data_IF_094666586681
#
_entry.id   IF_094666586681
#
_cell.length_a   1.000
_cell.length_b   1.000
_cell.length_c   1.000
_cell.angle_alpha   90.00
_cell.angle_beta   90.00
_cell.angle_gamma   90.00
#
_symmetry.space_group_name_H-M   'P 1'
#
loop_
_entity.id
_entity.type
_entity.pdbx_description
1 polymer ?
#
# COMPACT_ATOMS: atom_id res chain seq x y z
N UNK A 1 -28.70 -20.93 19.70
CA UNK A 1 -27.09 -21.14 20.05
C UNK A 1 -26.82 -21.32 18.64
N UNK A 2 -26.03 -20.52 17.49
CA UNK A 2 -25.63 -20.40 16.01
C UNK A 2 -23.97 -20.52 16.37
N UNK A 3 -23.44 -20.88 16.22
CA UNK A 3 -21.76 -21.25 15.92
C UNK A 3 -21.16 -20.41 15.55
N UNK A 4 -20.34 -19.50 16.06
CA UNK A 4 -19.13 -18.73 15.31
C UNK A 4 -18.36 -19.66 14.42
N UNK A 5 -18.35 -18.82 12.94
CA UNK A 5 -17.40 -18.81 12.64
C UNK A 5 -15.99 -18.50 12.62
N UNK A 6 -15.15 -19.27 13.56
CA UNK A 6 -13.84 -18.87 13.67
C UNK A 6 -13.49 -18.36 12.01
N UNK A 7 -12.59 -17.40 11.34
CA UNK A 7 -11.73 -17.16 10.73
C UNK A 7 -10.36 -17.64 11.08
N UNK A 8 -10.15 -18.14 10.04
CA UNK A 8 -8.27 -18.20 10.08
C UNK A 8 -7.66 -17.42 9.77
N UNK A 9 -6.47 -16.87 10.86
CA UNK A 9 -5.72 -15.57 10.21
C UNK A 9 -5.27 -15.91 8.61
N UNK A 10 -5.51 -14.60 7.91
CA UNK A 10 -5.34 -14.86 6.86
C UNK A 10 -3.72 -13.65 6.69
N UNK A 11 -2.89 -14.30 7.07
CA UNK A 11 -1.34 -13.77 6.54
C UNK A 11 -1.13 -12.99 5.53
N UNK A 12 -0.93 -11.51 5.56
CA UNK A 12 -0.36 -11.15 4.39
C UNK A 12 0.36 -11.62 3.57
N UNK A 13 0.20 -12.78 3.15
CA UNK A 13 1.02 -13.52 2.09
C UNK A 13 0.80 -12.68 0.70
N UNK A 14 1.97 -12.46 -0.07
CA UNK A 14 1.93 -11.62 -1.54
C UNK A 14 0.87 -12.76 -2.30
N UNK A 15 -0.32 -11.91 -2.78
CA UNK A 15 -1.07 -12.47 -3.31
C UNK A 15 -0.66 -12.85 -5.37
N UNK A 16 0.57 -13.19 -5.30
CA UNK A 16 1.08 -13.44 -6.54
C UNK A 16 1.27 -14.95 -6.02
N UNK A 17 0.87 -16.22 -6.88
CA UNK A 17 0.74 -17.49 -7.26
C UNK A 17 2.25 -17.62 -7.25
N UNK A 18 3.40 -16.97 -7.50
CA UNK A 18 4.40 -17.32 -7.93
C UNK A 18 5.08 -18.01 -6.85
N UNK A 19 5.50 -19.47 -6.59
CA UNK A 19 5.98 -20.25 -5.35
C UNK A 19 7.01 -19.46 -5.01
N UNK A 20 7.85 -18.72 -5.61
CA UNK A 20 9.17 -18.15 -5.68
C UNK A 20 9.06 -17.18 -4.22
N UNK A 21 8.18 -16.50 -3.89
CA UNK A 21 7.72 -15.60 -3.04
C UNK A 21 7.48 -15.96 -1.53
N UNK A 22 7.18 -17.51 -1.61
CA UNK A 22 6.76 -17.93 -0.73
C UNK A 22 8.18 -19.20 -0.04
N UNK A 23 8.94 -18.90 -0.82
CA UNK A 23 9.94 -19.78 -0.65
C UNK A 23 10.86 -18.40 -0.18
N UNK A 24 11.13 -17.02 -0.83
CA UNK A 24 12.06 -16.95 -0.11
C UNK A 24 11.27 -15.58 1.08
N UNK A 25 10.32 -15.85 1.11
CA UNK A 25 9.64 -15.75 2.96
C UNK A 25 9.98 -16.26 3.75
N UNK A 26 9.95 -18.18 3.70
CA UNK A 26 11.02 -19.05 4.55
C UNK A 26 11.86 -18.64 4.78
N UNK A 27 12.85 -18.56 3.95
CA UNK A 27 14.33 -18.59 3.63
C UNK A 27 14.25 -16.70 4.91
N UNK A 28 14.14 -16.16 4.45
CA UNK A 28 14.31 -14.45 5.08
C UNK A 28 13.96 -14.78 6.73
N UNK A 29 12.49 -15.15 7.00
CA UNK A 29 12.17 -15.55 8.56
C UNK A 29 12.76 -16.81 9.00
N UNK A 30 13.38 -17.82 8.59
CA UNK A 30 14.10 -18.70 9.14
C UNK A 30 15.77 -17.78 8.99
N UNK A 31 16.29 -17.22 8.38
CA UNK A 31 17.41 -16.32 8.56
C UNK A 31 16.98 -15.08 9.87
N UNK A 32 16.18 -15.14 10.22
CA UNK A 32 16.09 -14.12 11.58
C UNK A 32 16.15 -12.31 11.07
N UNK A 33 16.81 -11.69 12.10
CA UNK A 33 18.00 -10.87 12.21
C UNK A 33 18.96 -10.54 10.98
N UNK A 34 19.21 -12.10 10.71
CA UNK A 34 20.36 -12.02 9.83
C UNK A 34 20.05 -11.55 8.41
N UNK A 35 20.52 -10.40 7.82
CA UNK A 35 20.42 -10.10 6.04
C UNK A 35 21.00 -10.70 5.41
N UNK A 36 20.08 -11.34 4.19
CA UNK A 36 20.57 -12.25 3.39
C UNK A 36 20.49 -11.55 2.12
N UNK A 37 21.29 -11.86 1.48
CA UNK A 37 21.77 -11.57 -0.15
C UNK A 37 21.18 -12.17 -0.92
N UNK A 38 20.58 -11.40 -2.15
CA UNK A 38 20.38 -12.36 -3.33
C UNK A 38 21.09 -13.53 -4.06
N UNK A 39 21.91 -13.63 -3.33
CA UNK A 39 23.44 -14.44 -3.78
C UNK A 39 22.60 -15.76 -3.02
N UNK A 40 23.01 -15.17 -1.37
CA UNK A 40 22.97 -16.47 -0.38
C UNK A 40 21.37 -17.43 -0.75
N UNK A 41 20.45 -16.27 -0.84
CA UNK A 41 19.16 -17.21 -1.42
C UNK A 41 19.19 -17.94 -2.45
N UNK A 42 19.85 -17.51 -3.29
CA UNK A 42 20.08 -17.85 -4.83
C UNK A 42 21.04 -19.33 -4.55
N UNK A 43 21.50 -19.80 -3.56
CA UNK A 43 22.29 -21.03 -2.81
C UNK A 43 20.84 -22.09 -2.99
N UNK A 44 19.75 -21.81 -2.11
CA UNK A 44 19.01 -22.71 -2.08
C UNK A 44 18.26 -23.51 -3.20
N UNK A 45 18.45 -24.61 -3.67
CA UNK A 45 18.04 -25.05 -4.85
C UNK A 45 16.84 -25.04 -4.76
N UNK A 46 15.94 -24.68 -3.98
CA UNK A 46 14.11 -24.42 -4.42
C UNK A 46 14.39 -23.34 -5.15
N UNK A 47 15.31 -22.09 -5.03
CA UNK A 47 15.25 -20.56 -5.29
C UNK A 47 15.95 -20.69 -6.98
N UNK A 48 16.55 -21.40 -6.75
CA UNK A 48 17.59 -21.77 -7.97
C UNK A 48 16.52 -22.41 -9.62
N UNK A 49 15.88 -23.37 -8.75
CA UNK A 49 14.92 -24.10 -9.73
C UNK A 49 13.62 -23.28 -10.53
N UNK A 50 13.42 -22.03 -9.40
CA UNK A 50 12.57 -20.84 -9.78
C UNK A 50 13.29 -19.51 -10.25
N UNK A 51 14.22 -19.04 -9.79
CA UNK A 51 14.69 -17.79 -10.12
C UNK A 51 16.45 -18.44 -10.82
N UNK A 52 15.92 -18.42 -12.51
CA UNK A 52 17.76 -18.75 -13.00
C UNK A 52 19.04 -18.22 -12.46
N UNK A 53 18.82 -16.98 -12.08
CA UNK A 53 20.10 -16.25 -11.48
C UNK A 53 19.89 -14.82 -10.26
N UNK A 54 21.09 -15.19 -9.39
CA UNK A 54 20.64 -14.04 -8.41
C UNK A 54 20.19 -12.73 -8.61
N UNK A 55 20.45 -12.31 -10.38
CA UNK A 55 19.39 -10.77 -10.26
C UNK A 55 18.25 -11.69 -10.42
N UNK A 56 17.45 -12.37 -10.98
CA UNK A 56 15.67 -12.96 -10.83
C UNK A 56 15.37 -12.19 -9.63
N UNK A 57 16.66 -13.33 -8.29
CA UNK A 57 16.02 -13.05 -7.02
C UNK A 57 16.42 -11.40 -6.45
N UNK A 58 16.88 -10.57 -6.74
CA UNK A 58 17.06 -9.73 -6.70
C UNK A 58 15.59 -8.84 -7.23
N UNK A 59 15.02 -8.84 -8.14
CA UNK A 59 14.08 -8.16 -8.58
C UNK A 59 13.12 -8.59 -7.62
N UNK A 60 12.35 -10.16 -7.53
CA UNK A 60 11.81 -10.60 -6.46
C UNK A 60 12.21 -9.54 -5.20
N UNK A 61 13.36 -9.88 -4.74
CA UNK A 61 13.20 -9.05 -3.30
C UNK A 61 13.17 -7.34 -3.15
N UNK A 62 13.29 -6.93 -4.47
CA UNK A 62 12.76 -5.16 -4.80
C UNK A 62 11.56 -5.39 -5.16
N UNK A 63 10.61 -6.35 -5.14
CA UNK A 63 8.95 -6.20 -5.36
C UNK A 63 8.65 -6.09 -3.52
N UNK A 64 9.24 -7.48 -3.20
CA UNK A 64 8.80 -7.71 -1.79
C UNK A 64 9.28 -6.32 -0.93
N UNK A 65 9.97 -5.47 -1.05
CA UNK A 65 11.03 -4.40 -0.27
C UNK A 65 9.15 -3.27 -0.84
N UNK A 66 9.09 -2.76 -1.84
CA UNK A 66 8.38 -1.95 -2.50
C UNK A 66 7.41 -2.10 -1.74
N UNK A 67 6.65 -3.36 -1.26
CA UNK A 67 5.51 -3.71 -0.83
C UNK A 67 5.45 -3.44 0.82
N UNK A 68 6.95 -2.98 1.26
CA UNK A 68 7.17 -3.45 2.75
C UNK A 68 6.65 -4.62 3.63
N UNK A 69 7.42 -5.64 3.18
CA UNK A 69 7.74 -7.05 3.42
C UNK A 69 9.14 -7.25 4.06
N UNK A 70 9.88 -6.58 3.13
CA UNK A 70 11.19 -6.85 4.15
C UNK A 70 12.14 -5.60 3.61
N UNK A 71 13.23 -5.83 4.96
CA UNK A 71 13.68 -4.28 5.45
C UNK A 71 15.13 -4.67 4.38
N UNK A 72 15.93 -3.40 3.66
CA UNK A 72 16.74 -3.64 2.62
C UNK A 72 18.40 -2.91 3.89
N UNK A 73 19.24 -3.69 3.48
CA UNK A 73 20.45 -2.97 3.91
C UNK A 73 21.27 -3.18 3.18
N UNK A 74 22.23 -2.63 3.57
CA UNK A 74 23.85 -2.64 2.90
C UNK A 74 24.35 -4.00 2.85
N UNK A 75 24.75 -4.60 1.74
CA UNK A 75 25.54 -6.09 2.09
C UNK A 75 26.69 -5.57 2.63
N UNK A 76 27.48 -6.58 3.32
CA UNK A 76 28.78 -6.24 3.96
C UNK A 76 29.90 -6.36 2.73
N UNK A 77 31.42 -5.86 3.26
CA UNK A 77 32.12 -5.68 1.90
C UNK A 77 32.60 -6.71 1.68
N UNK A 78 32.37 -8.38 2.15
CA UNK A 78 32.62 -9.23 1.48
C UNK A 78 31.60 -9.84 0.51
N UNK A 79 30.45 -9.63 0.85
CA UNK A 79 29.56 -9.60 -0.21
C UNK A 79 29.11 -8.50 -1.15
N UNK A 80 29.55 -7.26 -1.02
CA UNK A 80 29.16 -6.56 -2.02
C UNK A 80 29.50 -6.66 -3.37
N UNK A 81 30.67 -7.03 -3.63
CA UNK A 81 31.07 -7.43 -5.11
C UNK A 81 29.84 -8.72 -5.81
N UNK A 82 29.38 -8.99 -4.97
CA UNK A 82 28.30 -9.76 -5.56
C UNK A 82 27.07 -9.62 -5.66
N UNK A 83 26.36 -8.62 -4.76
CA UNK A 83 25.31 -8.24 -4.34
C UNK A 83 25.20 -6.77 -3.67
N UNK A 84 24.65 -5.55 -3.87
CA UNK A 84 24.75 -4.53 -3.02
C UNK A 84 24.14 -4.39 -1.60
N UNK A 85 23.02 -5.58 -1.58
CA UNK A 85 22.00 -5.22 -0.64
C UNK A 85 21.55 -6.38 -0.41
N UNK A 86 21.38 -6.40 0.70
CA UNK A 86 20.61 -7.91 1.77
C UNK A 86 19.28 -7.25 2.28
N UNK A 87 18.67 -8.25 3.12
CA UNK A 87 17.44 -8.22 3.09
C UNK A 87 17.61 -9.05 4.59
N UNK A 88 16.53 -8.16 5.35
CA UNK A 88 15.79 -9.39 6.74
C UNK A 88 14.04 -9.15 6.27
N UNK A 89 13.91 -9.95 6.99
CA UNK A 89 11.83 -10.33 6.87
C UNK A 89 11.27 -9.04 7.88
N UNK A 90 10.05 -7.95 7.92
CA UNK A 90 9.96 -7.53 8.72
C UNK A 90 8.90 -8.05 9.19
N UNK A 91 8.82 -8.30 10.43
CA UNK A 91 7.97 -8.87 11.66
C UNK A 91 6.73 -7.68 11.65
N UNK A 92 5.97 -7.18 10.68
CA UNK A 92 4.80 -6.46 11.00
C UNK A 92 3.73 -7.25 11.42
N UNK A 93 3.19 -6.93 13.14
CA UNK A 93 1.96 -7.30 13.64
C UNK A 93 1.43 -8.06 12.47
N UNK A 94 0.42 -8.68 12.66
CA UNK A 94 -0.81 -8.32 11.63
C UNK A 94 -1.59 -7.68 12.11
N UNK A 95 -1.58 -6.36 11.69
CA UNK A 95 -2.34 -5.35 11.59
C UNK A 95 -3.07 -5.47 10.37
N UNK A 96 -4.00 -6.57 10.25
CA UNK A 96 -5.35 -6.40 9.91
C UNK A 96 -5.70 -5.07 9.11
N UNK A 97 -5.59 -4.83 7.62
CA UNK A 97 -6.01 -3.83 7.64
C UNK A 97 -7.65 -3.75 7.68
N UNK A 98 -7.79 -2.67 8.93
CA UNK A 98 -9.11 -2.44 8.73
C UNK A 98 -9.76 -2.11 7.62
N UNK A 99 -10.86 -2.82 7.43
CA UNK A 99 -11.77 -2.32 5.68
C UNK A 99 -11.50 -0.86 5.91
N UNK A 100 -10.73 -0.22 5.32
CA UNK A 100 -11.11 1.53 5.26
C UNK A 100 -12.69 1.44 4.72
N UNK A 101 -13.50 1.37 5.65
CA UNK A 101 -14.89 1.93 5.09
C UNK A 101 -15.03 2.79 4.64
N UNK A 102 -15.25 2.08 2.83
CA UNK A 102 -15.44 2.90 1.73
C UNK A 102 -16.30 4.02 2.21
N UNK A 103 -15.41 5.47 1.90
CA UNK A 103 -15.85 6.28 2.73
C UNK A 103 -17.03 6.18 1.45
N UNK A 104 -18.03 6.41 2.35
CA UNK A 104 -19.01 6.90 1.53
C UNK A 104 -19.09 7.75 0.68
N UNK A 105 -18.91 7.70 -0.63
CA UNK A 105 -18.78 8.61 -1.17
C UNK A 105 -19.31 10.08 -0.85
N UNK A 106 -19.15 10.77 -0.04
CA UNK A 106 -19.89 11.97 0.48
C UNK A 106 -20.49 12.26 -0.46
N UNK A 107 -21.68 12.07 -0.52
CA UNK A 107 -23.07 12.02 -1.95
C UNK A 107 -22.81 13.58 -1.85
N UNK A 108 -22.28 14.27 -2.70
CA UNK A 108 -21.63 15.85 -3.28
C UNK A 108 -21.93 16.53 -2.12
N UNK A 109 -21.78 16.92 -1.22
CA UNK A 109 -21.84 18.01 -0.20
C UNK A 109 -22.16 19.17 -1.03
N UNK A 110 -22.97 19.97 -1.08
CA UNK A 110 -23.75 20.66 -1.79
C UNK A 110 -22.36 21.89 -1.50
N UNK A 111 -22.15 22.73 -2.89
CA UNK A 111 -20.81 23.35 -2.82
C UNK A 111 -20.63 24.17 -1.44
N UNK A 112 -19.09 24.55 -1.28
CA UNK A 112 -19.56 25.81 0.34
C UNK A 112 -20.26 26.99 0.22
N UNK A 113 -21.32 26.67 1.10
CA UNK A 113 -21.83 28.46 1.41
C UNK A 113 -21.09 29.31 1.65
N UNK A 114 -20.42 29.89 0.57
CA UNK A 114 -19.59 30.99 1.14
C UNK A 114 -20.30 32.15 2.51
N UNK A 115 -19.81 32.32 3.10
CA UNK A 115 -20.62 32.84 4.50
C UNK A 115 -20.79 34.04 4.32
N UNK A 116 -21.35 34.77 3.09
CA UNK A 116 -22.19 36.44 3.29
C UNK A 116 -22.87 36.80 2.03
N UNK A 117 -23.39 35.75 1.13
CA UNK A 117 -23.79 35.93 0.03
C UNK A 117 -25.45 35.25 0.00
N UNK A 118 -26.34 35.56 0.01
CA UNK A 118 -27.71 34.78 -0.34
C UNK A 118 -28.04 35.42 -1.54
N UNK A 119 -28.03 34.13 -2.74
CA UNK A 119 -28.48 34.51 -4.11
C UNK A 119 -29.80 33.88 -3.51
N UNK A 120 -30.76 34.69 -4.26
CA UNK A 120 -32.07 34.53 -4.49
C UNK A 120 -32.62 34.88 -5.92
N UNK A 121 -33.26 33.85 -6.61
CA UNK A 121 -33.51 33.35 -8.00
C UNK A 121 -35.00 33.07 -7.79
N UNK A 122 -35.80 34.34 -8.40
CA UNK A 122 -37.14 34.67 -8.90
C UNK A 122 -37.17 34.70 -10.27
N UNK A 123 -38.70 34.57 -10.68
CA UNK A 123 -38.95 34.00 -12.54
C UNK A 123 -38.65 35.33 -13.59
N UNK A 124 -37.43 35.28 -13.91
CA UNK A 124 -36.81 36.85 -14.29
C UNK A 124 -36.00 37.72 -13.86
N UNK A 125 -35.58 37.26 -12.40
CA UNK A 125 -34.54 38.46 -11.99
C UNK A 125 -33.12 37.37 -10.68
N UNK A 126 -32.10 37.59 -10.72
CA UNK A 126 -31.40 37.33 -10.08
C UNK A 126 -30.59 38.49 -8.78
N UNK A 127 -31.06 37.71 -7.77
CA UNK A 127 -31.16 38.91 -6.27
C UNK A 127 -29.57 38.32 -5.39
N UNK A 128 -28.38 38.88 -5.95
CA UNK A 128 -27.11 38.51 -4.75
C UNK A 128 -27.44 39.37 -4.25
N UNK A 129 -27.79 38.74 -2.90
CA UNK A 129 -27.71 39.76 -1.27
C UNK A 129 -26.61 39.83 -0.63
N UNK A 130 -25.44 40.43 -0.24
CA UNK A 130 -24.23 40.85 0.55
C UNK A 130 -24.57 41.62 1.89
N UNK A 131 -23.94 40.86 2.90
CA UNK A 131 -23.92 42.07 4.18
C UNK A 131 -23.97 43.50 4.02
N UNK A 132 -23.21 43.88 2.84
CA UNK A 132 -23.28 45.72 3.12
C UNK A 132 -23.97 46.15 1.55
N UNK A 133 -24.63 45.52 0.74
CA UNK A 133 -25.19 46.17 -0.66
C UNK A 133 -26.02 44.79 -1.28
N UNK A 134 -26.78 45.26 -2.01
CA UNK A 134 -27.76 43.72 -2.66
C UNK A 134 -27.94 43.83 -4.32
N UNK A 135 -27.16 43.47 -4.65
CA UNK A 135 -26.91 43.38 -6.45
C UNK A 135 -28.61 42.30 -7.22
N UNK A 136 -29.41 43.41 -7.36
CA UNK A 136 -30.25 42.93 -8.82
C UNK A 136 -29.74 43.02 -10.14
N UNK A 137 -30.17 41.75 -10.79
CA UNK A 137 -30.11 41.35 -12.35
C UNK A 137 -31.11 40.92 -12.85
N UNK A 138 -32.01 42.25 -13.78
CA UNK A 138 -33.12 42.26 -14.08
C UNK A 138 -32.72 41.57 -15.83
N UNK A 139 -33.49 40.36 -16.70
CA UNK A 139 -33.58 40.31 -17.74
C UNK A 139 -34.28 41.28 -18.12
N UNK A 140 -34.02 41.66 -19.49
CA UNK A 140 -34.86 42.86 -19.99
C UNK A 140 -35.63 41.78 -20.98
#
# INVERSE_FOLDING_TARGET
>A
MRGGYKAKPESKMIKSEAEIYQILEELLRAAGNTPQTCVDLHDDPRVRALAPSPNRVSDYLGHMWRRGLVQRWYASKETAQRSRYAYTWIDQPEEKPEPVSRLTVPQRKAAPEKPNVTVVEDDGSITLDFKEFTITVKRK
#
